data_IF_741503178505
#
_entry.id   IF_741503178505
#
_cell.length_a   1.000
_cell.length_b   1.000
_cell.length_c   1.000
_cell.angle_alpha   90.00
_cell.angle_beta   90.00
_cell.angle_gamma   90.00
#
_symmetry.space_group_name_H-M   'P 1'
#
loop_
_entity.id
_entity.type
_entity.pdbx_description
1 polymer ?
#
# COMPACT_ATOMS: atom_id res chain seq x y z
N UNK A 1 10.97 -16.88 7.86
CA UNK A 1 11.93 -16.34 7.40
C UNK A 1 12.72 -16.93 5.87
N UNK A 2 12.39 -18.07 6.29
CA UNK A 2 13.05 -19.09 4.76
C UNK A 2 12.13 -18.93 3.45
N UNK A 3 10.89 -18.76 4.12
CA UNK A 3 9.83 -18.45 2.69
C UNK A 3 9.71 -16.96 2.01
N UNK A 4 9.85 -16.03 3.04
CA UNK A 4 9.64 -14.44 2.15
C UNK A 4 11.52 -14.53 1.43
N UNK A 5 12.58 -15.17 1.48
CA UNK A 5 13.42 -14.97 0.62
C UNK A 5 13.09 -15.79 -0.47
N UNK A 6 12.82 -17.03 -0.60
CA UNK A 6 12.14 -17.70 -1.70
C UNK A 6 10.97 -16.68 -2.61
N UNK A 7 9.71 -15.88 -1.99
CA UNK A 7 9.09 -15.06 -2.55
C UNK A 7 10.01 -13.50 -3.10
N UNK A 8 10.83 -13.24 -2.48
CA UNK A 8 11.58 -12.37 -3.00
C UNK A 8 12.55 -12.67 -4.07
N UNK A 9 12.69 -13.86 -4.21
CA UNK A 9 13.78 -14.65 -5.50
C UNK A 9 12.41 -14.76 -6.18
N UNK A 10 11.10 -15.22 -6.53
CA UNK A 10 10.55 -15.49 -7.45
C UNK A 10 9.97 -13.95 -8.02
N UNK A 11 9.47 -12.94 -6.99
CA UNK A 11 9.28 -11.71 -7.67
C UNK A 11 10.64 -10.75 -8.05
N UNK A 12 11.41 -10.93 -7.83
CA UNK A 12 12.92 -10.76 -8.39
C UNK A 12 12.92 -11.00 -9.81
N UNK A 13 12.38 -11.73 -10.38
CA UNK A 13 12.93 -13.00 -11.20
C UNK A 13 11.27 -12.59 -12.15
N UNK A 14 10.31 -12.31 -11.45
CA UNK A 14 9.01 -11.82 -11.57
C UNK A 14 9.30 -10.47 -12.88
N UNK A 15 9.49 -9.50 -12.01
CA UNK A 15 9.61 -8.16 -12.42
C UNK A 15 10.89 -7.89 -13.14
N UNK A 16 11.69 -9.07 -13.52
CA UNK A 16 12.84 -8.65 -14.88
C UNK A 16 12.21 -9.05 -16.21
N UNK A 17 11.22 -9.85 -16.14
CA UNK A 17 10.67 -10.63 -17.10
C UNK A 17 8.86 -10.04 -17.86
N UNK A 18 8.57 -9.84 -16.57
CA UNK A 18 6.36 -9.65 -17.25
C UNK A 18 6.86 -7.75 -17.48
N UNK A 19 6.18 -7.52 -18.42
CA UNK A 19 5.43 -6.49 -18.82
C UNK A 19 4.53 -6.10 -18.65
N UNK A 20 4.28 -5.12 -17.54
CA UNK A 20 2.48 -4.75 -17.09
C UNK A 20 1.98 -3.89 -17.65
N UNK A 21 0.39 -3.70 -17.92
CA UNK A 21 -0.43 -2.68 -18.38
C UNK A 21 0.09 -1.48 -17.71
N UNK A 22 0.53 -0.24 -17.79
CA UNK A 22 1.03 0.96 -16.88
C UNK A 22 -0.45 1.68 -16.92
N UNK A 23 -1.01 1.84 -15.56
CA UNK A 23 -2.25 2.63 -15.36
C UNK A 23 -1.69 4.07 -14.81
N UNK A 24 -1.66 5.53 -15.61
CA UNK A 24 -1.41 6.24 -14.50
C UNK A 24 -2.69 7.01 -14.27
N UNK A 25 -3.80 6.38 -14.69
CA UNK A 25 -5.35 7.00 -14.06
C UNK A 25 -6.04 6.11 -14.09
N UNK A 26 -7.00 6.39 -12.94
CA UNK A 26 -7.55 5.42 -12.34
C UNK A 26 -8.66 5.53 -11.38
N UNK A 27 -10.29 5.42 -11.21
CA UNK A 27 -11.45 5.80 -10.94
C UNK A 27 -10.88 5.59 -9.40
N UNK A 28 -11.84 6.71 -8.60
CA UNK A 28 -11.44 7.12 -7.23
C UNK A 28 -12.90 7.15 -6.49
N UNK A 29 -13.32 6.68 -5.33
CA UNK A 29 -14.52 6.93 -4.41
C UNK A 29 -14.81 8.62 -4.57
N UNK A 30 -16.18 9.24 -4.59
CA UNK A 30 -15.87 10.27 -3.91
C UNK A 30 -16.12 10.18 -2.68
N UNK A 31 -15.64 11.54 -2.09
CA UNK A 31 -15.00 11.94 -0.39
C UNK A 31 -16.21 12.24 -0.06
N UNK A 32 -16.52 12.12 0.96
CA UNK A 32 -17.52 13.20 1.93
C UNK A 32 -16.75 13.98 2.87
N UNK A 33 -17.54 14.36 4.06
CA UNK A 33 -16.57 15.25 4.95
C UNK A 33 -15.77 14.65 5.66
N UNK A 34 -14.32 15.59 5.92
CA UNK A 34 -13.90 14.98 6.88
C UNK A 34 -12.27 13.69 5.71
N UNK A 35 -13.02 13.75 4.44
CA UNK A 35 -12.32 12.60 3.70
C UNK A 35 -12.26 11.35 3.62
N UNK A 36 -13.80 10.72 4.45
CA UNK A 36 -14.04 9.48 4.09
C UNK A 36 -14.93 9.35 3.44
N UNK A 37 -14.82 7.95 2.53
CA UNK A 37 -15.51 7.65 1.24
C UNK A 37 -17.12 8.53 1.75
N UNK A 38 -17.68 8.99 0.88
CA UNK A 38 -19.23 9.28 0.83
C UNK A 38 -20.07 8.39 1.14
N UNK A 39 -19.80 7.38 -0.05
CA UNK A 39 -21.20 6.43 -0.44
C UNK A 39 -20.14 5.40 -1.50
N UNK A 40 -20.65 4.01 -0.67
CA UNK A 40 -19.49 2.84 -0.97
C UNK A 40 -20.54 2.89 -2.71
N UNK A 41 -19.68 2.46 -3.57
CA UNK A 41 -19.79 2.31 -5.18
C UNK A 41 -20.02 4.12 -5.75
N UNK A 42 -19.89 5.03 -5.04
CA UNK A 42 -20.04 6.53 -5.95
C UNK A 42 -18.75 6.85 -6.34
N UNK A 43 -18.49 6.92 -7.36
CA UNK A 43 -16.96 7.45 -7.88
C UNK A 43 -17.22 8.94 -8.56
N UNK A 44 -15.62 9.57 -7.98
CA UNK A 44 -15.93 10.71 -8.64
C UNK A 44 -15.68 10.79 -10.16
N UNK A 45 -16.22 12.12 -10.74
CA UNK A 45 -16.63 12.43 -12.36
C UNK A 45 -14.99 12.57 -12.76
N UNK A 46 -13.98 12.80 -12.08
CA UNK A 46 -13.18 12.54 -12.34
C UNK A 46 -11.59 12.09 -11.71
N UNK A 47 -11.03 10.91 -12.72
CA UNK A 47 -10.45 9.92 -12.32
C UNK A 47 -9.13 10.45 -11.37
N UNK A 48 -8.66 9.73 -10.68
CA UNK A 48 -7.14 9.94 -10.45
C UNK A 48 -6.02 10.39 -11.42
N UNK A 49 -5.31 11.08 -11.42
CA UNK A 49 -4.12 11.64 -12.40
C UNK A 49 -3.16 11.53 -12.23
N UNK A 50 -2.08 10.17 -11.76
CA UNK A 50 -0.79 10.31 -11.60
C UNK A 50 0.45 11.21 -11.75
N UNK A 51 0.07 11.55 -13.20
CA UNK A 51 0.73 12.41 -13.73
C UNK A 51 0.71 13.83 -13.56
N UNK A 52 -0.42 14.60 -12.61
CA UNK A 52 -0.77 15.78 -12.10
C UNK A 52 0.05 16.17 -10.84
N UNK A 53 0.23 14.22 -10.28
CA UNK A 53 0.85 14.74 -8.85
C UNK A 53 2.23 13.81 -8.42
N UNK A 54 3.01 13.31 -9.78
CA UNK A 54 4.51 12.58 -9.97
C UNK A 54 5.50 13.43 -10.74
N UNK A 55 6.12 13.50 -9.98
CA UNK A 55 7.54 13.65 -10.50
C UNK A 55 7.73 12.92 -12.04
N UNK A 56 8.39 13.37 -13.27
CA UNK A 56 9.20 11.96 -13.93
C UNK A 56 10.10 10.90 -13.28
N UNK A 57 11.02 11.10 -12.43
CA UNK A 57 11.60 9.95 -11.91
C UNK A 57 10.47 8.73 -10.97
N UNK A 58 9.39 9.95 -10.29
CA UNK A 58 8.77 9.02 -9.68
C UNK A 58 7.53 8.46 -10.53
N UNK A 59 7.33 8.85 -11.65
CA UNK A 59 6.58 7.84 -12.63
C UNK A 59 6.96 6.91 -13.19
N UNK A 60 8.30 6.51 -13.35
CA UNK A 60 9.09 5.71 -13.41
C UNK A 60 8.83 4.35 -12.85
N UNK A 61 8.54 4.87 -11.12
CA UNK A 61 8.13 3.22 -10.45
C UNK A 61 6.68 2.96 -11.03
N UNK A 62 5.55 3.63 -10.95
CA UNK A 62 4.19 2.88 -11.28
C UNK A 62 4.80 1.73 -12.26
N UNK A 63 5.08 1.74 -13.54
CA UNK A 63 5.61 0.52 -14.27
C UNK A 63 5.91 -0.62 -12.76
N UNK A 64 6.55 -0.09 -11.93
CA UNK A 64 7.50 -1.72 -11.37
C UNK A 64 6.56 -1.92 -10.44
N UNK A 65 5.76 -1.09 -9.38
CA UNK A 65 4.46 -1.17 -8.44
C UNK A 65 3.35 -1.79 -9.29
N UNK A 66 3.04 -1.76 -10.79
CA UNK A 66 2.06 -2.63 -11.69
C UNK A 66 2.36 -4.02 -11.88
N UNK A 67 4.01 -3.49 -12.17
CA UNK A 67 4.45 -5.30 -11.61
C UNK A 67 4.33 -6.64 -10.57
N UNK A 68 4.57 -5.53 -9.49
CA UNK A 68 4.44 -6.17 -8.55
C UNK A 68 2.40 -6.64 -7.78
N UNK A 69 2.15 -5.61 -8.11
CA UNK A 69 0.60 -5.71 -7.57
C UNK A 69 0.04 -7.26 -9.01
N UNK A 70 0.86 -7.32 -10.29
CA UNK A 70 0.02 -8.01 -10.94
C UNK A 70 0.72 -9.31 -10.20
N UNK A 71 1.47 -10.01 -9.74
CA UNK A 71 2.55 -10.45 -9.25
C UNK A 71 1.39 -11.24 -7.81
N UNK A 72 1.47 -10.01 -6.85
CA UNK A 72 0.57 -10.38 -5.82
C UNK A 72 -0.88 -10.67 -6.17
N UNK A 73 -1.40 -10.26 -7.37
CA UNK A 73 -2.56 -11.06 -7.60
C UNK A 73 -2.65 -12.75 -8.09
N UNK A 74 -1.17 -13.35 -8.42
CA UNK A 74 -1.61 -14.45 -8.80
C UNK A 74 -1.18 -14.88 -7.94
N UNK A 75 -0.15 -14.40 -6.83
CA UNK A 75 0.08 -15.76 -5.36
C UNK A 75 -0.44 -15.15 -4.40
N UNK A 76 -1.38 -14.34 -4.43
CA UNK A 76 -2.50 -14.69 -2.92
C UNK A 76 -3.70 -14.70 -3.07
N UNK A 77 -4.49 -14.49 -1.99
CA UNK A 77 -6.07 -14.75 -2.21
C UNK A 77 -6.61 -13.41 -1.69
N UNK A 78 -5.91 -12.21 -1.54
CA UNK A 78 -6.90 -11.21 -1.08
C UNK A 78 -7.63 -10.57 -2.41
N UNK A 79 -8.22 -9.66 -2.00
CA UNK A 79 -9.40 -9.18 -2.79
C UNK A 79 -8.69 -7.94 -3.14
N UNK A 80 -8.41 -7.03 -2.87
CA UNK A 80 -7.64 -6.02 -2.61
C UNK A 80 -6.40 -5.88 -2.49
N UNK A 81 -5.41 -5.19 -2.98
CA UNK A 81 -4.21 -4.95 -2.85
C UNK A 81 -3.06 -3.72 -3.35
N UNK A 82 -3.20 -2.23 -2.70
CA UNK A 82 -2.28 -1.27 -3.17
C UNK A 82 -0.85 -0.84 -2.61
N UNK A 83 -0.39 -0.67 -3.36
CA UNK A 83 0.67 -0.36 -3.18
C UNK A 83 1.14 1.50 -2.84
N UNK A 84 1.27 2.57 -1.99
CA UNK A 84 1.39 3.73 -1.88
C UNK A 84 2.85 4.04 -1.23
N UNK A 85 3.21 5.55 -1.97
CA UNK A 85 4.93 5.97 -1.64
C UNK A 85 4.20 7.51 -0.68
N UNK A 86 4.87 7.83 -0.03
CA UNK A 86 4.81 9.13 0.83
C UNK A 86 5.19 10.34 -0.51
N UNK A 87 4.56 11.23 -0.84
CA UNK A 87 4.47 12.52 -1.28
C UNK A 87 4.52 13.53 -0.40
N UNK A 88 5.28 14.49 -0.39
CA UNK A 88 5.47 15.40 0.45
C UNK A 88 5.41 16.83 -0.55
N UNK A 89 4.26 17.88 -0.18
CA UNK A 89 4.05 18.61 -0.59
C UNK A 89 3.64 20.24 0.31
N UNK A 90 4.63 21.33 -0.14
CA UNK A 90 4.46 22.35 0.61
C UNK A 90 4.03 22.03 2.05
N UNK A 91 4.91 21.19 3.25
CA UNK A 91 4.45 21.10 4.52
C UNK A 91 2.97 20.15 4.48
N UNK A 92 2.48 19.72 3.78
CA UNK A 92 2.16 18.50 4.13
C UNK A 92 2.42 17.09 3.14
N UNK A 93 1.98 16.14 3.87
CA UNK A 93 2.58 14.62 3.43
C UNK A 93 0.98 13.75 3.26
N UNK A 94 1.32 13.03 2.24
CA UNK A 94 0.48 12.36 1.68
C UNK A 94 0.64 10.99 1.32
N UNK A 95 0.40 9.38 1.95
CA UNK A 95 0.50 8.52 0.87
C UNK A 95 -0.34 8.15 -0.17
N UNK A 96 0.23 8.11 -0.97
CA UNK A 96 -0.24 8.49 -2.81
C UNK A 96 -0.02 7.08 -3.24
N UNK A 97 -1.59 6.43 -4.12
CA UNK A 97 -1.63 4.78 -4.35
C UNK A 97 -1.17 4.93 -6.06
N UNK A 98 0.18 4.47 -6.35
CA UNK A 98 0.79 3.90 -7.59
C UNK A 98 0.30 3.16 -8.42
N UNK A 99 -0.22 1.71 -7.80
CA UNK A 99 -0.64 1.09 -8.28
C UNK A 99 -1.44 -0.29 -7.53
N UNK A 100 -2.82 -0.95 -7.95
CA UNK A 100 -3.78 -1.64 -7.31
C UNK A 100 -3.99 -2.47 -8.11
N UNK A 101 -5.04 -3.83 -7.16
CA UNK A 101 -6.21 -4.51 -8.00
C UNK A 101 -7.33 -4.16 -7.13
N UNK A 102 -8.26 -4.80 -7.14
CA UNK A 102 -9.77 -4.59 -6.35
C UNK A 102 -10.44 -3.81 -6.84
N UNK A 103 -11.30 -3.04 -6.04
CA UNK A 103 -12.44 -2.27 -6.42
C UNK A 103 -11.51 -0.80 -6.04
N UNK A 104 -12.58 0.19 -6.67
CA UNK A 104 -11.88 1.78 -6.69
C UNK A 104 -11.77 2.35 -5.25
N UNK A 105 -10.73 2.48 -4.70
CA UNK A 105 -10.32 2.97 -3.66
C UNK A 105 -9.79 4.39 -3.26
N UNK A 106 -9.78 5.05 -2.20
CA UNK A 106 -8.96 6.47 -1.89
C UNK A 106 -7.59 5.87 -3.06
N UNK A 107 -7.22 7.44 -3.43
CA UNK A 107 -6.01 7.60 -4.23
C UNK A 107 -5.31 7.84 -2.90
N UNK A 108 -5.41 8.90 -2.14
CA UNK A 108 -4.47 9.42 -1.24
C UNK A 108 -4.78 9.68 0.10
N UNK A 109 -4.04 9.32 1.07
CA UNK A 109 -4.65 9.48 3.04
C UNK A 109 -3.63 10.53 3.06
N UNK A 110 -4.33 11.54 3.63
CA UNK A 110 -3.22 12.42 4.39
C UNK A 110 -2.25 12.05 5.75
N UNK A 111 -1.03 12.09 6.07
CA UNK A 111 -0.02 11.57 6.84
C UNK A 111 -0.29 12.62 7.91
N UNK A 112 -1.30 12.67 8.55
CA UNK A 112 -1.71 13.66 9.59
C UNK A 112 -1.81 12.87 10.69
N UNK A 113 -1.82 12.94 12.47
CA UNK A 113 -2.64 12.63 13.52
C UNK A 113 -3.82 12.25 13.33
N UNK A 114 -4.78 13.43 13.13
CA UNK A 114 -6.10 12.84 12.79
C UNK A 114 -6.71 12.20 12.54
N UNK A 115 -5.79 12.10 11.32
CA UNK A 115 -6.70 10.61 10.53
C UNK A 115 -5.69 9.28 10.54
N UNK A 116 -4.78 9.49 11.08
CA UNK A 116 -3.66 7.99 11.71
C UNK A 116 -4.45 7.55 13.02
N UNK A 117 -5.73 8.83 13.41
CA UNK A 117 -6.41 8.20 14.81
C UNK A 117 -7.72 6.96 14.38
N UNK A 118 -8.22 6.94 12.64
CA UNK A 118 -9.13 6.32 12.20
C UNK A 118 -8.60 5.48 11.15
N UNK A 119 -7.28 5.86 10.30
CA UNK A 119 -7.20 5.47 9.70
C UNK A 119 -5.90 4.58 9.58
N UNK A 120 -5.73 2.90 9.32
CA UNK A 120 -4.70 2.16 9.24
C UNK A 120 -3.41 2.26 8.85
N UNK A 121 -3.72 2.59 7.04
CA UNK A 121 -2.78 3.22 6.35
C UNK A 121 -2.00 4.46 6.66
N UNK A 122 -2.88 5.65 7.25
CA UNK A 122 -2.49 6.85 7.76
C UNK A 122 -1.20 6.52 9.28
N UNK A 123 -1.92 5.61 9.84
CA UNK A 123 -1.11 5.64 11.02
C UNK A 123 0.15 4.60 11.09
N UNK A 124 0.22 3.15 9.35
CA UNK A 124 1.37 2.88 9.43
C UNK A 124 1.89 3.80 8.41
N UNK A 125 1.45 4.60 7.93
CA UNK A 125 2.66 5.52 7.54
C UNK A 125 3.30 6.26 8.26
N UNK A 126 2.47 7.18 9.70
CA UNK A 126 3.33 7.76 9.83
C UNK A 126 4.74 7.02 11.24
N UNK A 127 4.02 5.96 11.88
CA UNK A 127 5.14 5.28 12.58
C UNK A 127 5.69 4.26 12.23
N UNK A 128 5.84 3.53 11.31
CA UNK A 128 6.40 2.64 10.72
C UNK A 128 6.01 1.13 11.68
N UNK A 129 5.24 1.38 12.03
CA UNK A 129 4.80 -0.15 12.71
C UNK A 129 3.86 -0.72 11.93
N UNK A 130 3.90 -1.91 11.73
CA UNK A 130 2.85 -2.91 10.79
C UNK A 130 1.82 -3.19 11.09
N UNK A 131 0.38 -3.71 10.61
CA UNK A 131 -0.58 -3.96 11.43
C UNK A 131 -0.91 -4.75 10.67
N UNK A 132 -1.60 -5.90 11.54
CA UNK A 132 -2.53 -6.89 10.79
C UNK A 132 -3.86 -7.30 11.26
N UNK A 133 -4.91 -7.35 10.67
CA UNK A 133 -6.30 -7.70 11.59
C UNK A 133 -7.08 -8.60 10.46
N UNK A 134 -7.03 -9.57 11.37
CA UNK A 134 -7.52 -11.38 10.82
C UNK A 134 -8.77 -10.87 10.73
N UNK A 135 -9.63 -10.24 11.76
CA UNK A 135 -11.30 -9.91 11.93
C UNK A 135 -11.49 -8.73 12.00
N UNK A 136 -12.13 -8.09 11.34
CA UNK A 136 -12.52 -6.04 11.53
C UNK A 136 -13.13 -6.75 12.40
N UNK A 137 -14.37 -7.40 12.58
CA UNK A 137 -15.66 -7.43 13.05
C UNK A 137 -15.17 -7.51 14.19
N UNK A 138 -14.41 -8.02 14.72
CA UNK A 138 -13.50 -8.48 16.11
C UNK A 138 -12.91 -7.36 16.68
N UNK A 139 -12.24 -6.68 16.16
CA UNK A 139 -11.52 -5.92 16.24
C UNK A 139 -12.20 -4.23 16.52
N UNK A 140 -13.54 -4.41 15.92
CA UNK A 140 -14.32 -2.77 16.06
C UNK A 140 -15.03 -3.29 17.14
N UNK A 141 -15.47 -4.72 17.31
CA UNK A 141 -16.37 -5.03 18.82
C UNK A 141 -15.29 -4.74 20.06
N UNK A 142 -13.72 -5.09 19.72
CA UNK A 142 -13.20 -5.06 20.72
C UNK A 142 -12.65 -3.38 20.89
N UNK A 143 -12.90 -2.23 20.38
CA UNK A 143 -12.67 -1.25 20.03
C UNK A 143 -11.55 -0.60 19.34
N UNK A 144 -11.11 -1.18 18.54
CA UNK A 144 -10.47 -0.55 17.14
C UNK A 144 -10.89 0.20 16.58
N UNK A 145 -10.31 1.01 16.07
CA UNK A 145 -10.91 2.22 15.12
C UNK A 145 -10.52 1.91 13.94
N UNK A 146 -11.86 1.82 13.00
CA UNK A 146 -11.20 0.93 11.72
C UNK A 146 -12.18 1.66 10.42
N UNK A 147 -11.23 2.60 10.12
CA UNK A 147 -11.56 3.11 8.16
C UNK A 147 -12.64 2.22 7.82
N UNK A 148 -13.68 2.23 7.48
CA UNK A 148 -14.10 1.31 6.47
C UNK A 148 -13.99 1.77 4.93
N UNK A 149 -13.54 1.71 4.04
CA UNK A 149 -13.73 1.91 2.73
C UNK A 149 -14.52 0.89 1.55
N UNK A 150 -14.63 -0.30 1.72
CA UNK A 150 -15.64 -1.47 1.36
C UNK A 150 -15.99 -2.36 2.03
N UNK A 151 -17.51 -2.38 2.52
CA UNK A 151 -17.92 -3.09 3.89
C UNK A 151 -17.86 -4.95 3.64
N UNK A 152 -17.03 -5.12 2.22
CA UNK A 152 -17.00 -6.53 2.42
C UNK A 152 -15.76 -6.93 3.01
N UNK A 153 -14.85 -6.00 2.93
CA UNK A 153 -13.31 -6.37 3.77
C UNK A 153 -13.58 -7.32 5.15
N UNK A 154 -12.91 -8.11 5.32
CA UNK A 154 -13.04 -8.97 6.69
C UNK A 154 -11.98 -8.85 7.50
N UNK A 155 -10.95 -9.03 6.56
CA UNK A 155 -9.36 -8.65 7.47
C UNK A 155 -8.13 -7.82 6.26
N UNK A 156 -7.41 -7.23 7.09
CA UNK A 156 -6.61 -6.40 6.77
C UNK A 156 -4.80 -6.46 6.56
N UNK A 157 -3.94 -6.34 6.03
CA UNK A 157 -2.55 -6.14 6.58
C UNK A 157 -2.30 -4.79 5.60
N UNK A 158 -1.75 -4.13 6.91
CA UNK A 158 -0.97 -2.74 6.25
C UNK A 158 0.54 -2.82 6.79
N UNK A 159 1.56 -2.80 5.53
CA UNK A 159 2.89 -3.31 6.17
C UNK A 159 3.75 -1.98 5.17
N UNK A 160 4.44 -1.32 6.65
CA UNK A 160 5.36 -0.40 5.66
C UNK A 160 6.34 -0.79 4.94
N UNK A 161 7.03 0.72 4.06
CA UNK A 161 7.61 0.42 3.32
C UNK A 161 9.06 1.04 3.73
N UNK A 162 10.14 0.99 4.26
CA UNK A 162 11.46 1.47 5.19
C UNK A 162 12.48 1.23 4.55
N UNK A 163 12.92 2.55 4.63
CA UNK A 163 13.96 2.96 3.96
C UNK A 163 14.84 1.67 4.05
N UNK A 164 16.23 1.16 3.90
CA UNK A 164 17.23 0.32 4.01
C UNK A 164 17.27 -1.42 5.02
N UNK A 165 16.31 -1.50 4.84
CA UNK A 165 15.70 -2.54 6.00
C UNK A 165 16.88 -4.02 5.98
N UNK A 166 17.24 -3.88 4.72
CA UNK A 166 18.61 -4.91 4.92
C UNK A 166 20.26 -4.73 4.59
N UNK A 167 20.56 -3.33 5.33
CA UNK A 167 21.57 -2.92 5.53
C UNK A 167 22.19 -3.20 7.05
N UNK A 168 23.25 -4.03 7.26
CA UNK A 168 23.44 -4.51 8.77
C UNK A 168 24.17 -2.79 9.27
N UNK A 169 24.15 -1.88 8.53
CA UNK A 169 25.20 -0.69 8.93
C UNK A 169 24.08 0.02 10.47
N UNK A 170 24.20 0.24 11.84
CA UNK A 170 23.69 0.43 12.67
C UNK A 170 23.28 1.86 12.72
N UNK A 171 23.71 2.79 11.67
CA UNK A 171 23.45 4.01 11.03
C UNK A 171 23.07 4.79 10.03
N UNK A 172 21.42 4.68 10.18
CA UNK A 172 21.06 5.91 9.35
C UNK A 172 19.36 5.71 9.49
N UNK A 173 19.16 6.73 10.22
CA UNK A 173 17.54 6.79 10.40
C UNK A 173 16.34 6.43 8.87
N UNK A 174 16.18 5.13 9.66
CA UNK A 174 15.04 4.40 8.49
C UNK A 174 13.86 5.27 8.72
N UNK A 175 13.53 5.49 7.02
CA UNK A 175 12.31 6.47 6.71
C UNK A 175 11.67 5.32 6.48
N UNK A 176 10.44 6.03 6.59
CA UNK A 176 9.36 5.64 5.52
C UNK A 176 8.93 6.17 4.51
N UNK A 177 8.76 5.05 3.57
CA UNK A 177 8.72 5.55 1.93
C UNK A 177 7.73 5.49 1.31
N UNK A 178 6.68 5.07 2.10
CA UNK A 178 5.03 4.45 1.81
C UNK A 178 5.05 3.46 2.68
N UNK A 179 3.86 2.69 2.18
CA UNK A 179 2.90 1.68 2.31
C UNK A 179 2.49 0.43 1.95
N UNK A 180 2.48 -0.91 1.84
CA UNK A 180 1.34 -1.71 1.03
C UNK A 180 0.25 -1.80 2.15
N UNK A 181 -0.64 -2.08 1.39
CA UNK A 181 -2.41 -2.23 1.84
C UNK A 181 -2.76 -3.69 1.42
N UNK A 182 -3.26 -4.51 2.19
CA UNK A 182 -4.11 -5.81 1.20
C UNK A 182 -5.24 -6.11 2.36
N UNK A 183 -6.35 -6.16 1.70
CA UNK A 183 -7.71 -6.43 1.87
C UNK A 183 -8.30 -7.54 1.67
N UNK A 184 -8.66 -8.33 2.29
CA UNK A 184 -9.91 -10.02 1.86
C UNK A 184 -11.09 -9.46 2.76
N UNK A 185 -12.07 -10.46 1.60
CA UNK A 185 -13.50 -10.90 2.03
C UNK A 185 -13.89 -11.50 2.82
N UNK A 186 -12.81 -12.51 3.69
CA UNK A 186 -12.32 -13.48 4.37
C UNK A 186 -11.47 -13.03 5.64
N UNK A 187 -11.73 -13.78 6.39
CA UNK A 187 -10.88 -13.51 7.98
C UNK A 187 -9.82 -14.71 7.95
N UNK A 188 -9.06 -14.34 8.46
CA UNK A 188 -7.87 -15.29 8.76
C UNK A 188 -7.16 -15.25 7.22
N UNK A 189 -6.87 -14.36 6.59
CA UNK A 189 -6.59 -14.39 5.48
C UNK A 189 -4.76 -14.23 5.74
N UNK A 190 -4.65 -13.54 6.34
CA UNK A 190 -3.12 -12.95 6.74
C UNK A 190 -2.37 -13.89 7.14
N UNK A 191 -2.30 -15.33 6.64
CA UNK A 191 -1.41 -16.16 7.58
C UNK A 191 0.31 -16.22 8.15
N UNK A 192 1.12 -16.97 8.36
CA UNK A 192 2.51 -16.49 8.53
C UNK A 192 2.90 -16.32 7.01
N UNK A 193 2.78 -17.10 6.14
CA UNK A 193 2.95 -17.78 4.78
C UNK A 193 2.79 -16.06 3.73
N UNK A 194 1.40 -15.98 4.20
CA UNK A 194 0.61 -14.97 3.69
C UNK A 194 1.85 -13.56 4.01
N UNK A 195 1.91 -13.58 5.29
CA UNK A 195 2.55 -12.49 5.82
C UNK A 195 4.07 -11.94 4.91
N UNK A 196 5.22 -13.36 4.83
CA UNK A 196 6.32 -13.68 4.42
C UNK A 196 6.39 -13.13 3.13
N UNK A 197 5.09 -13.50 2.13
CA UNK A 197 4.90 -12.56 0.88
C UNK A 197 4.69 -11.17 0.58
N UNK A 198 4.08 -10.59 1.45
CA UNK A 198 4.14 -9.46 1.55
C UNK A 198 5.20 -8.25 2.26
N UNK A 199 6.08 -9.27 3.20
CA UNK A 199 6.82 -8.95 3.68
C UNK A 199 8.34 -8.47 2.32
N UNK A 200 8.55 -9.86 1.70
CA UNK A 200 9.22 -9.92 0.13
C UNK A 200 8.83 -8.49 -0.89
N UNK A 201 7.55 -8.55 -0.51
CA UNK A 201 7.12 -7.42 -1.68
C UNK A 201 7.67 -6.10 -1.24
N UNK A 202 7.48 -5.51 0.51
CA UNK A 202 8.30 -4.24 1.36
C UNK A 202 9.47 -4.34 0.67
N UNK A 203 10.67 -5.46 0.88
CA UNK A 203 11.56 -6.15 0.70
C UNK A 203 12.01 -5.27 -0.60
N UNK A 204 11.52 -5.49 -1.51
CA UNK A 204 11.87 -5.43 -3.16
C UNK A 204 11.39 -3.78 -3.02
N UNK A 205 10.38 -3.85 -2.68
CA UNK A 205 9.73 -2.35 -2.92
C UNK A 205 11.00 -0.86 -2.25
N UNK A 206 11.42 -1.44 -1.03
CA UNK A 206 12.45 -0.64 -0.26
C UNK A 206 13.72 -0.97 -1.41
N UNK A 207 14.22 -1.64 -2.01
CA UNK A 207 15.46 -1.43 -3.08
C UNK A 207 15.22 -0.86 -3.81
N UNK A 208 13.92 -0.76 -4.40
CA UNK A 208 13.90 0.45 -5.73
C UNK A 208 13.20 1.92 -5.27
N UNK A 209 12.35 2.08 -4.46
CA UNK A 209 11.79 3.58 -4.19
C UNK A 209 13.18 4.35 -3.76
N UNK A 210 14.62 3.62 -2.93
CA UNK A 210 15.79 4.25 -2.95
C UNK A 210 16.37 4.80 -3.36
N UNK A 211 16.42 4.32 -4.74
CA UNK A 211 17.08 4.49 -6.00
C UNK A 211 16.41 5.57 -6.99
N UNK A 212 15.32 5.66 -6.95
CA UNK A 212 14.49 6.68 -7.52
C UNK A 212 14.53 8.39 -6.72
N UNK A 213 15.13 8.12 -5.26
CA UNK A 213 15.06 9.14 -4.63
C UNK A 213 16.55 10.05 -4.81
N UNK A 214 17.66 9.08 -5.65
CA UNK A 214 18.51 9.56 -6.04
C UNK A 214 19.35 10.20 -6.95
N UNK A 215 18.27 10.57 -7.78
CA UNK A 215 18.47 10.94 -9.22
C UNK A 215 18.35 12.49 -9.27
#
# INVERSE_FOLDING_TARGET
MQNSKQYLKVLKTWCETHKPEVKYSYPVPLLGEGGTCSLFGELSEHPFDLTTVLTSPQLSLVAQCQSIVDWVQQQSNVDWFGIYITLHNNQDAALTKLAYFGEPSRAQFPLSKEFAAISNNTAVGLTGEKRVINNVQEFVKQGGEYYTCDPKVKSELCYPIVSNKNNNSEQQDAKILGIIDAESFSTDCFDQDQQALFSAVCEYLSERINKSENI
#
